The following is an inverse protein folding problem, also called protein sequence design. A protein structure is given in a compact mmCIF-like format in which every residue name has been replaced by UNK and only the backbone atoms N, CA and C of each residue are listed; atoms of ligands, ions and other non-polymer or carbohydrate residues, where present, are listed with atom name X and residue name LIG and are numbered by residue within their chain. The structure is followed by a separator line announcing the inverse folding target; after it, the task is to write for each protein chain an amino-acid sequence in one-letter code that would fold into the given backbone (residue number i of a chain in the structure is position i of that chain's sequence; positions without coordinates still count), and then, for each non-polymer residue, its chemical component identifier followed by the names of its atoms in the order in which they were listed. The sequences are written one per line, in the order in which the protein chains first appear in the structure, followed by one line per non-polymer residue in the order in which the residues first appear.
data_IF_990112354054
#
_entry.id   IF_990112354054
#
_cell.length_a   1.000
_cell.length_b   1.000
_cell.length_c   1.000
_cell.angle_alpha   90.00
_cell.angle_beta   90.00
_cell.angle_gamma   90.00
#
_symmetry.space_group_name_H-M   'P 1'
#
loop_
_entity.id
_entity.type
_entity.pdbx_description
1 polymer ?
#
# COMPACT_ATOMS: atom_id res chain seq x y z
N UNK A 1 2.82 15.31 47.06
CA UNK A 1 3.86 15.40 46.38
C UNK A 1 4.19 13.52 46.70
N UNK A 2 3.31 12.68 46.86
CA UNK A 2 3.18 10.75 46.20
C UNK A 2 2.50 11.14 44.44
N UNK A 3 1.45 11.80 44.66
CA UNK A 3 0.48 11.53 43.40
C UNK A 3 1.61 12.46 42.25
N UNK A 4 2.59 13.55 42.87
CA UNK A 4 3.09 14.17 41.85
C UNK A 4 4.12 13.63 41.20
N UNK A 5 4.96 12.72 42.11
CA UNK A 5 6.14 11.58 41.74
C UNK A 5 5.63 10.46 40.55
N UNK A 6 4.39 10.43 40.73
CA UNK A 6 3.84 8.82 39.91
C UNK A 6 3.90 9.80 38.77
N UNK A 7 2.94 10.82 38.68
CA UNK A 7 2.82 11.75 37.59
C UNK A 7 3.82 12.16 36.82
N UNK A 8 4.82 12.08 37.57
CA UNK A 8 6.45 12.47 36.89
C UNK A 8 7.02 11.30 36.44
N UNK A 9 6.77 9.91 37.01
CA UNK A 9 7.58 9.14 36.65
C UNK A 9 6.26 8.04 35.43
N UNK A 10 5.17 8.49 35.61
CA UNK A 10 4.27 8.03 34.18
C UNK A 10 5.11 8.88 33.26
N UNK A 11 5.15 10.19 33.12
CA UNK A 11 5.37 11.64 31.83
C UNK A 11 6.68 10.87 31.79
N UNK A 12 7.52 10.63 32.36
CA UNK A 12 8.96 10.44 32.31
C UNK A 12 9.21 8.71 31.40
N UNK A 13 8.18 7.35 31.64
CA UNK A 13 7.71 6.65 30.99
C UNK A 13 7.52 6.50 30.07
N UNK A 14 6.12 7.69 29.82
CA UNK A 14 5.68 8.11 28.38
C UNK A 14 6.72 8.43 27.79
N UNK A 15 7.55 9.68 27.87
CA UNK A 15 8.60 10.56 27.27
C UNK A 15 9.60 9.20 26.68
N UNK A 16 9.72 8.58 27.48
CA UNK A 16 11.16 7.43 27.28
C UNK A 16 10.12 6.45 26.33
N UNK A 17 9.47 6.49 26.28
CA UNK A 17 8.42 5.23 25.35
C UNK A 17 8.64 6.46 24.37
N UNK A 18 8.21 7.13 24.47
CA UNK A 18 8.23 8.46 22.96
C UNK A 18 9.65 8.52 22.34
N UNK A 19 11.13 8.48 23.09
CA UNK A 19 12.28 8.94 22.52
C UNK A 19 13.02 7.79 21.77
N UNK A 20 12.09 6.62 21.78
CA UNK A 20 12.59 5.38 21.06
C UNK A 20 11.95 4.94 19.92
N UNK A 21 10.60 5.50 19.77
CA UNK A 21 10.00 5.40 18.46
C UNK A 21 10.36 6.70 17.14
N UNK A 22 11.52 7.10 17.18
CA UNK A 22 11.67 7.66 16.16
C UNK A 22 13.02 7.78 15.45
N UNK A 23 12.42 7.07 14.52
CA UNK A 23 13.66 5.90 14.10
C UNK A 23 13.34 5.51 12.29
N UNK A 24 12.61 5.76 11.64
CA UNK A 24 12.59 5.89 10.30
C UNK A 24 12.48 7.13 9.72
N UNK A 25 13.76 7.59 9.28
CA UNK A 25 13.86 9.16 8.52
C UNK A 25 13.10 10.46 9.55
N UNK A 26 13.38 9.83 10.91
CA UNK A 26 12.67 11.19 11.97
C UNK A 26 11.61 10.76 12.32
N UNK A 27 10.79 9.70 11.39
CA UNK A 27 9.25 9.81 11.65
C UNK A 27 8.70 8.46 11.86
N UNK A 28 7.82 8.72 13.02
CA UNK A 28 7.31 7.20 13.82
C UNK A 28 6.51 6.51 13.41
N UNK A 29 5.60 7.16 12.29
CA UNK A 29 4.76 6.35 11.75
C UNK A 29 4.86 5.76 10.10
N UNK A 30 5.22 4.72 9.94
CA UNK A 30 4.70 3.90 8.75
C UNK A 30 3.79 3.36 7.84
N UNK A 31 2.90 3.76 6.34
CA UNK A 31 2.25 3.36 5.90
C UNK A 31 2.69 2.63 4.65
N UNK A 32 2.27 1.61 4.71
CA UNK A 32 2.23 0.39 3.62
C UNK A 32 1.48 0.55 2.71
N UNK A 33 1.68 0.78 1.35
CA UNK A 33 0.68 -0.02 0.61
C UNK A 33 0.50 -1.65 0.02
N UNK A 34 -0.17 -2.10 -0.15
CA UNK A 34 -0.17 -3.31 -0.01
C UNK A 34 0.14 -4.15 -1.13
N UNK A 35 -0.85 -4.22 -2.50
CA UNK A 35 -0.43 -4.67 -3.92
C UNK A 35 1.19 -4.36 -4.14
N UNK A 36 1.66 -5.20 -4.38
CA UNK A 36 3.39 -5.13 -5.15
C UNK A 36 4.03 -4.19 -4.25
N UNK A 37 4.06 -3.95 -2.82
CA UNK A 37 4.31 -3.77 -2.06
C UNK A 37 4.73 -4.53 -0.62
N UNK A 38 3.58 -4.75 -0.14
CA UNK A 38 4.41 -5.78 0.99
C UNK A 38 4.04 -7.04 0.37
N UNK A 39 3.94 -7.75 -0.90
CA UNK A 39 4.62 -8.53 -1.79
C UNK A 39 4.64 -8.18 -3.11
N UNK A 40 5.32 -9.26 -3.40
CA UNK A 40 5.97 -9.01 -4.97
C UNK A 40 5.33 -9.39 -6.01
N UNK A 41 4.93 -8.80 -6.83
CA UNK A 41 3.97 -8.95 -7.98
C UNK A 41 4.91 -9.92 -8.92
N UNK A 42 5.20 -11.11 -9.27
CA UNK A 42 5.89 -11.52 -10.55
C UNK A 42 4.79 -11.14 -11.69
N UNK A 43 6.02 -11.60 -13.31
CA UNK A 43 5.32 -11.24 -14.52
C UNK A 43 4.28 -12.05 -14.53
N UNK A 44 4.33 -13.56 -13.99
CA UNK A 44 3.15 -14.64 -14.36
C UNK A 44 1.96 -14.00 -13.38
N UNK A 45 2.14 -13.81 -12.08
CA UNK A 45 0.77 -13.11 -11.47
C UNK A 45 0.37 -11.83 -12.21
N UNK A 46 1.07 -11.06 -12.72
CA UNK A 46 0.59 -9.81 -13.82
C UNK A 46 -0.17 -9.95 -14.61
N UNK A 47 -0.02 -11.55 -15.38
CA UNK A 47 -0.49 -11.98 -16.75
C UNK A 47 -1.70 -12.51 -15.94
N UNK A 48 -1.72 -12.81 -14.71
CA UNK A 48 -3.31 -13.83 -14.49
C UNK A 48 -4.28 -12.72 -13.67
N UNK A 49 -3.33 -11.65 -13.22
CA UNK A 49 -4.28 -10.48 -12.64
C UNK A 49 -5.24 -10.04 -14.08
N UNK A 50 -4.28 -9.32 -15.12
CA UNK A 50 -5.30 -9.25 -16.61
C UNK A 50 -6.16 -9.80 -17.32
N UNK A 51 -6.07 -11.12 -16.76
CA UNK A 51 -6.95 -12.59 -17.16
C UNK A 51 -8.15 -12.55 -16.45
N UNK A 52 -7.57 -12.67 -15.18
CA UNK A 52 -9.00 -12.39 -14.23
C UNK A 52 -9.59 -10.76 -14.47
N UNK A 53 -9.28 -9.93 -14.60
CA UNK A 53 -10.11 -8.73 -14.79
C UNK A 53 -10.67 -9.00 -16.31
N UNK A 54 -10.19 -9.75 -17.48
CA UNK A 54 -10.73 -10.12 -18.26
C UNK A 54 -12.15 -10.45 -18.37
N UNK A 55 -12.21 -11.63 -17.34
CA UNK A 55 -13.29 -12.70 -17.35
C UNK A 55 -13.78 -11.96 -16.58
N UNK A 56 -14.13 -11.19 -15.19
CA UNK A 56 -14.92 -10.50 -14.23
C UNK A 56 -15.49 -9.33 -15.92
N UNK A 57 -15.07 -8.45 -16.52
CA UNK A 57 -15.31 -7.88 -17.47
C UNK A 57 -16.61 -8.57 -18.44
N UNK A 58 -15.95 -10.45 -18.79
CA UNK A 58 -16.92 -10.68 -19.64
C UNK A 58 -18.60 -11.47 -19.01
N UNK A 59 -17.84 -12.48 -17.88
CA UNK A 59 -18.88 -13.23 -16.85
C UNK A 59 -19.30 -12.08 -15.96
N UNK A 60 -19.09 -11.31 -15.61
CA UNK A 60 -19.85 -10.49 -14.44
C UNK A 60 -20.26 -9.19 -14.85
N UNK A 61 -19.69 -8.53 -15.50
CA UNK A 61 -19.94 -7.25 -16.14
C UNK A 61 -20.98 -7.64 -17.60
N UNK A 62 -20.97 -8.77 -18.50
CA UNK A 62 -21.57 -9.07 -19.69
C UNK A 62 -21.05 -8.31 -20.57
N UNK A 63 -19.61 -7.64 -20.72
CA UNK A 63 -18.88 -7.29 -22.09
C UNK A 63 -19.04 -8.17 -22.83
N UNK A 64 -19.74 -7.57 -24.00
CA UNK A 64 -19.69 -9.03 -25.29
C UNK A 64 -18.50 -8.64 -26.26
N UNK A 65 -17.46 -9.43 -25.90
CA UNK A 65 -16.00 -9.53 -26.22
C UNK A 65 -15.73 -11.03 -26.33
N UNK A 66 -14.56 -11.38 -27.21
CA UNK A 66 -13.64 -12.71 -26.77
C UNK A 66 -12.67 -12.07 -25.78
N UNK A 67 -12.20 -13.48 -24.70
CA UNK A 67 -11.71 -12.83 -24.06
C UNK A 67 -9.96 -12.30 -24.30
N UNK A 68 -9.42 -13.16 -25.02
CA UNK A 68 -8.33 -12.88 -26.09
C UNK A 68 -7.77 -11.26 -26.13
N UNK A 69 -9.16 -10.86 -26.77
CA UNK A 69 -9.13 -9.82 -27.11
C UNK A 69 -9.36 -8.66 -25.80
N UNK A 70 -10.42 -8.90 -24.92
CA UNK A 70 -10.74 -8.53 -23.67
C UNK A 70 -9.46 -8.43 -22.82
N UNK A 71 -8.66 -9.62 -22.48
CA UNK A 71 -7.10 -9.29 -21.80
C UNK A 71 -6.79 -8.68 -22.66
N UNK A 72 -6.24 -8.72 -24.12
CA UNK A 72 -5.50 -7.78 -24.78
C UNK A 72 -5.82 -6.36 -24.21
N UNK A 73 -6.67 -5.66 -24.44
CA UNK A 73 -7.68 -4.28 -24.13
C UNK A 73 -7.42 -3.97 -22.42
N UNK A 74 -7.23 -5.16 -21.69
CA UNK A 74 -6.56 -4.83 -20.04
C UNK A 74 -5.31 -4.13 -19.82
N UNK A 75 -4.45 -4.96 -20.42
CA UNK A 75 -2.56 -4.93 -20.39
C UNK A 75 -2.65 -3.97 -21.38
N UNK A 76 -3.21 -2.98 -22.71
CA UNK A 76 -3.24 -2.10 -23.36
C UNK A 76 -3.67 -0.92 -22.19
N UNK A 77 -4.21 -0.94 -21.84
CA UNK A 77 -5.07 0.33 -21.26
C UNK A 77 -4.70 0.31 -19.72
N UNK A 78 -3.63 -0.76 -19.02
CA UNK A 78 -2.74 -0.58 -18.05
C UNK A 78 -1.20 0.13 -18.37
N UNK A 79 -1.03 -0.40 -19.60
CA UNK A 79 -0.04 0.61 -20.13
C UNK A 79 -0.08 1.70 -20.79
N UNK A 80 -0.90 2.20 -21.27
CA UNK A 80 -1.60 3.79 -21.32
C UNK A 80 -1.94 4.63 -20.73
N UNK A 81 -2.36 4.23 -19.55
CA UNK A 81 -3.41 4.63 -18.29
C UNK A 81 -2.88 4.48 -16.97
N UNK A 82 -2.14 3.68 -16.87
CA UNK A 82 -1.70 2.91 -15.31
C UNK A 82 -3.07 2.67 -14.37
N UNK A 83 -4.08 2.14 -15.69
CA UNK A 83 -5.16 1.22 -15.01
C UNK A 83 -6.01 0.29 -16.15
N UNK A 84 -6.15 -1.27 -15.62
CA UNK A 84 -6.41 -1.78 -16.31
C UNK A 84 -7.62 -1.94 -17.19
N UNK A 85 -8.36 -0.86 -16.42
CA UNK A 85 -9.95 -0.95 -16.85
C UNK A 85 -10.50 0.37 -17.49
N UNK A 86 -9.86 1.12 -17.60
CA UNK A 86 -9.76 2.76 -18.73
C UNK A 86 -10.40 2.29 -19.65
N UNK A 87 -9.85 1.98 -20.71
CA UNK A 87 -10.10 1.31 -22.02
C UNK A 87 -11.79 1.23 -22.23
N UNK A 88 -12.37 0.30 -20.80
CA UNK A 88 -13.80 0.06 -20.88
C UNK A 88 -14.44 0.88 -19.85
N UNK A 89 -14.16 1.65 -19.52
CA UNK A 89 -14.60 2.50 -18.56
C UNK A 89 -15.37 3.76 -20.02
N UNK A 90 -14.24 3.92 -20.79
CA UNK A 90 -14.29 5.52 -21.63
C UNK A 90 -14.92 4.84 -22.92
N UNK A 91 -14.74 3.48 -23.24
CA UNK A 91 -15.41 2.93 -24.46
C UNK A 91 -16.60 1.71 -24.87
N UNK A 92 -16.34 1.62 -23.72
CA UNK A 92 -17.62 0.57 -22.98
C UNK A 92 -18.56 0.60 -22.57
N UNK A 93 -18.64 1.76 -21.57
CA UNK A 93 -19.32 2.15 -20.99
C UNK A 93 -19.51 1.55 -19.75
N UNK A 94 -18.57 0.48 -18.94
CA UNK A 94 -18.38 -0.22 -18.07
C UNK A 94 -18.42 1.18 -16.77
N UNK A 95 -19.13 -0.41 -16.19
CA UNK A 95 -19.48 1.46 -14.52
C UNK A 95 -17.81 0.86 -14.01
N UNK A 96 -17.29 2.17 -13.33
CA UNK A 96 -15.78 1.56 -12.76
C UNK A 96 -15.93 1.13 -11.18
N UNK A 97 -17.13 1.38 -10.80
CA UNK A 97 -17.38 0.70 -9.33
C UNK A 97 -17.56 -1.04 -9.59
N UNK A 98 -18.44 -1.14 -10.81
CA UNK A 98 -18.61 -2.71 -10.76
C UNK A 98 -17.79 -3.67 -11.27
N UNK A 99 -16.89 -2.97 -11.83
CA UNK A 99 -15.39 -3.59 -12.55
C UNK A 99 -14.96 -4.08 -11.59
N UNK A 100 -14.33 -2.66 -10.43
CA UNK A 100 -13.33 -2.89 -9.16
C UNK A 100 -14.32 -3.86 -8.37
N UNK A 101 -15.29 -4.14 -8.13
CA UNK A 101 -15.67 -5.04 -7.46
C UNK A 101 -15.49 -6.53 -7.94
N UNK A 102 -15.93 -6.57 -8.80
CA UNK A 102 -16.04 -7.72 -9.91
C UNK A 102 -14.31 -8.47 -9.90
N UNK A 103 -13.66 -7.58 -10.43
CA UNK A 103 -11.94 -8.14 -10.12
C UNK A 103 -11.63 -8.53 -8.60
N UNK A 104 -11.68 -7.11 -7.43
CA UNK A 104 -11.53 -8.06 -6.29
C UNK A 104 -11.76 -9.00 -6.05
N UNK A 105 -12.95 -9.62 -6.10
CA UNK A 105 -13.98 -10.76 -5.67
C UNK A 105 -12.95 -11.86 -6.68
N UNK A 106 -12.62 -11.90 -7.85
CA UNK A 106 -11.63 -13.26 -8.34
C UNK A 106 -10.53 -12.90 -8.13
N UNK A 107 -9.45 -11.85 -7.69
CA UNK A 107 -8.12 -11.73 -7.71
C UNK A 107 -7.70 -12.92 -7.23
N UNK A 108 -7.19 -13.81 -7.50
CA UNK A 108 -6.12 -15.23 -7.13
C UNK A 108 -5.35 -14.98 -6.34
N UNK A 109 -5.55 -14.71 -5.38
CA UNK A 109 -4.66 -14.14 -3.80
C UNK A 109 -3.83 -15.60 -3.35
N UNK A 110 -4.26 -16.65 -3.29
CA UNK A 110 -3.61 -18.04 -3.65
C UNK A 110 -2.36 -18.28 -4.00
N UNK A 111 -2.37 -17.40 -5.07
CA UNK A 111 -1.24 -17.50 -6.38
C UNK A 111 0.16 -16.38 -5.87
N UNK A 112 -0.11 -15.75 -4.69
CA UNK A 112 0.79 -14.13 -4.43
C UNK A 112 1.66 -15.51 -3.17
N UNK A 113 2.82 -15.36 -3.93
CA UNK A 113 3.99 -15.82 -2.37
C UNK A 113 4.63 -15.25 -1.69
N UNK A 114 4.33 -15.24 -0.73
CA UNK A 114 4.59 -14.33 0.29
C UNK A 114 6.36 -14.04 1.08
N UNK A 115 6.35 -13.24 1.32
CA UNK A 115 8.02 -13.17 1.75
C UNK A 115 8.44 -13.49 2.88
N UNK A 116 9.56 -14.58 2.65
CA UNK A 116 9.59 -15.30 3.86
C UNK A 116 10.04 -14.36 5.39
N UNK A 117 10.06 -14.98 6.46
CA UNK A 117 10.21 -13.71 7.51
C UNK A 117 9.71 -12.68 7.47
N UNK A 118 8.33 -11.99 6.71
CA UNK A 118 8.20 -11.07 6.77
C UNK A 118 7.11 -10.50 7.77
N UNK A 119 6.77 -11.06 8.67
CA UNK A 119 5.67 -10.61 9.71
C UNK A 119 7.03 -10.85 11.00
N UNK A 120 8.07 -11.20 11.23
CA UNK A 120 8.84 -11.17 12.07
C UNK A 120 9.64 -10.14 11.80
N UNK A 121 10.07 -9.51 10.81
CA UNK A 121 10.38 -8.46 10.17
C UNK A 121 9.67 -6.99 10.46
N UNK A 122 8.56 -6.89 10.40
CA UNK A 122 7.14 -6.69 10.45
C UNK A 122 7.58 -5.87 12.24
N UNK A 123 7.20 -7.03 12.97
CA UNK A 123 7.21 -6.92 14.35
C UNK A 123 8.04 -6.28 14.89
N UNK A 124 9.29 -6.64 14.08
CA UNK A 124 10.54 -5.61 15.14
C UNK A 124 10.79 -4.47 14.44
N UNK A 125 10.10 -3.91 13.49
CA UNK A 125 10.05 -2.70 13.07
C UNK A 125 9.62 -0.94 14.35
N UNK A 126 10.43 -0.34 14.93
CA UNK A 126 10.13 0.01 16.03
C UNK A 126 9.43 1.50 15.40
N UNK A 127 8.44 1.26 14.66
CA UNK A 127 7.28 2.67 14.27
C UNK A 127 6.04 2.05 14.55
N UNK A 128 4.82 2.89 14.69
CA UNK A 128 3.52 2.88 14.03
C UNK A 128 3.13 2.27 12.76
N UNK A 129 2.38 1.50 12.38
CA UNK A 129 2.56 0.92 11.18
C UNK A 129 0.75 0.67 11.01
N UNK A 130 0.74 0.59 9.73
CA UNK A 130 -0.28 1.15 9.21
C UNK A 130 -0.84 0.58 7.88
N UNK A 131 -1.93 -0.01 7.10
CA UNK A 131 -1.58 -0.42 5.64
C UNK A 131 -2.95 0.62 4.93
N UNK A 132 -2.65 1.23 3.70
CA UNK A 132 -3.01 2.22 2.81
C UNK A 132 -2.76 1.56 1.39
N UNK A 133 -4.20 0.80 1.18
CA UNK A 133 -4.51 0.00 -0.07
C UNK A 133 -5.89 0.17 -1.27
N UNK A 134 -4.74 0.48 -2.57
CA UNK A 134 -5.96 0.11 -3.64
C UNK A 134 -7.18 -0.76 -3.63
N UNK A 135 -6.85 -1.88 -3.58
CA UNK A 135 -7.50 -2.99 -3.40
C UNK A 135 -9.02 -2.94 -2.16
N UNK A 136 -9.72 -3.55 -2.35
CA UNK A 136 -11.29 -3.61 -1.62
C UNK A 136 -10.66 -4.12 -0.19
N UNK A 137 -11.88 -4.28 0.26
CA UNK A 137 -11.84 -4.56 1.75
C UNK A 137 -11.98 -6.08 1.76
N UNK A 138 -12.39 -6.53 0.80
CA UNK A 138 -12.47 -8.41 0.77
C UNK A 138 -11.53 -8.81 0.24
N UNK A 139 -10.80 -8.40 -0.61
CA UNK A 139 -9.64 -9.08 -0.95
C UNK A 139 -8.18 -8.36 -0.11
N UNK A 140 -8.45 -7.71 0.20
CA UNK A 140 -7.03 -6.46 1.01
C UNK A 140 -7.19 -7.55 2.28
N UNK A 141 -8.37 -8.03 2.91
CA UNK A 141 -8.62 -9.34 4.12
C UNK A 141 -7.90 -10.62 3.56
N UNK A 142 -8.71 -11.13 2.31
CA UNK A 142 -7.79 -12.01 1.98
C UNK A 142 -6.39 -12.84 1.91
N UNK A 143 -6.01 -10.79 1.46
CA UNK A 143 -4.20 -11.02 1.20
C UNK A 143 -3.58 -10.73 2.39
N UNK A 144 -3.76 -10.09 2.81
CA UNK A 144 -3.08 -10.26 4.74
C UNK A 144 -3.36 -11.38 5.45
N UNK A 145 -4.52 -12.09 5.22
CA UNK A 145 -4.67 -13.37 5.95
C UNK A 145 -3.63 -14.41 4.93
N UNK A 146 -3.36 -14.22 3.78
CA UNK A 146 -2.69 -15.10 3.29
C UNK A 146 -1.30 -14.60 3.20
N UNK A 147 -0.58 -13.64 3.26
CA UNK A 147 0.54 -13.20 4.24
C UNK A 147 1.14 -13.71 5.60
N UNK A 148 -0.21 -13.74 6.18
CA UNK A 148 0.35 -14.03 7.71
C UNK A 148 0.50 -12.38 8.39
N UNK A 149 -0.30 -11.76 8.34
CA UNK A 149 -0.50 -10.39 8.48
C UNK A 149 -1.65 -9.66 9.09
N UNK A 150 -2.82 -10.75 9.13
CA UNK A 150 -3.87 -10.28 9.21
C UNK A 150 -4.22 -9.77 10.78
N UNK A 151 -3.45 -10.72 11.78
CA UNK A 151 -3.48 -10.15 13.12
C UNK A 151 -2.90 -9.22 13.86
N UNK A 152 -1.94 -8.73 12.84
CA UNK A 152 -0.83 -7.16 13.46
C UNK A 152 -1.90 -6.40 12.42
N UNK A 153 -2.69 -6.39 11.43
CA UNK A 153 -2.66 -4.91 10.55
C UNK A 153 -4.35 -5.21 10.81
N UNK A 154 -5.72 -6.09 11.51
CA UNK A 154 -6.64 -5.69 11.03
C UNK A 154 -7.41 -4.59 11.67
N UNK A 155 -6.35 -4.11 12.64
CA UNK A 155 -7.43 -2.72 12.82
C UNK A 155 -6.64 -1.44 12.54
N UNK A 156 -5.68 -1.59 11.62
CA UNK A 156 -4.16 -0.35 11.16
C UNK A 156 -4.51 -0.52 9.84
N UNK A 157 -5.24 -1.39 8.85
CA UNK A 157 -5.66 -0.88 7.97
C UNK A 157 -6.78 -0.50 7.06
N UNK A 158 -6.53 0.36 5.92
CA UNK A 158 -7.56 1.10 5.23
C UNK A 158 -7.71 1.08 3.54
N UNK A 159 -8.73 0.73 3.14
CA UNK A 159 -9.03 0.82 1.88
C UNK A 159 -8.98 2.03 1.01
N UNK A 160 -9.13 2.50 -0.26
CA UNK A 160 -9.76 3.75 -0.49
C UNK A 160 -11.43 3.49 -0.22
N UNK A 161 -12.01 2.57 0.03
CA UNK A 161 -13.47 2.52 -0.22
C UNK A 161 -13.72 3.32 1.54
N UNK A 162 -13.16 3.35 2.24
CA UNK A 162 -12.79 3.76 3.28
C UNK A 162 -13.24 5.34 3.31
N UNK A 163 -12.79 5.98 2.12
CA UNK A 163 -12.76 7.75 1.97
C UNK A 163 -13.61 7.63 0.44
N UNK A 164 -14.52 6.80 0.18
CA UNK A 164 -15.23 6.83 -1.07
C UNK A 164 -14.92 7.44 -2.56
N UNK A 165 -13.28 6.47 -2.68
CA UNK A 165 -12.75 6.68 -3.85
C UNK A 165 -12.41 5.36 -4.58
N UNK A 166 -11.71 5.25 -5.63
CA UNK A 166 -11.42 3.63 -5.92
C UNK A 166 -10.02 3.65 -6.63
N UNK A 167 -9.33 4.63 -6.23
CA UNK A 167 -8.22 5.30 -6.56
C UNK A 167 -7.00 5.69 -5.46
N UNK A 168 -5.91 5.47 -4.89
CA UNK A 168 -5.27 6.62 -4.19
C UNK A 168 -4.78 7.70 -5.02
N UNK A 169 -4.60 7.76 -6.29
CA UNK A 169 -3.82 8.76 -6.74
C UNK A 169 -4.92 9.51 -7.61
N UNK A 170 -5.99 9.96 -7.04
CA UNK A 170 -7.14 10.91 -7.25
C UNK A 170 -7.10 12.05 -6.92
N UNK A 171 -6.00 12.36 -5.89
CA UNK A 171 -5.54 13.86 -5.27
C UNK A 171 -4.34 13.52 -3.91
N UNK A 172 -4.25 14.25 -3.76
CA UNK A 172 -3.72 14.60 -2.26
C UNK A 172 -4.51 14.46 -1.20
N UNK A 173 -5.64 15.52 -1.21
CA UNK A 173 -7.13 14.88 -0.28
C UNK A 173 -7.46 13.38 0.26
N UNK A 174 -6.83 12.59 -0.64
CA UNK A 174 -7.03 11.23 0.01
C UNK A 174 -6.05 10.95 0.51
N UNK A 175 -4.73 11.50 1.07
CA UNK A 175 -3.97 11.18 2.07
C UNK A 175 -3.88 12.07 3.32
N UNK A 176 -4.59 13.28 2.86
CA UNK A 176 -5.01 13.94 3.84
C UNK A 176 -6.02 13.50 4.83
N UNK A 177 -7.30 13.14 3.85
CA UNK A 177 -7.95 12.55 4.89
C UNK A 177 -8.11 10.83 5.65
N UNK A 178 -6.81 10.47 5.18
CA UNK A 178 -6.30 9.54 5.43
C UNK A 178 -5.67 9.31 7.10
N UNK A 179 -4.72 10.39 6.58
CA UNK A 179 -4.09 10.70 8.19
C UNK A 179 -4.86 11.09 9.47
N UNK A 180 -6.33 12.04 9.15
CA UNK A 180 -6.98 12.68 9.84
C UNK A 180 -7.67 11.48 10.03
N UNK A 181 -8.12 10.38 9.68
CA UNK A 181 -8.97 9.25 10.33
C UNK A 181 -8.08 8.47 11.54
N UNK A 182 -6.32 8.30 10.88
CA UNK A 182 -5.64 7.58 12.50
C UNK A 182 -5.11 8.32 12.68
N UNK A 183 -5.40 9.92 13.11
CA UNK A 183 -5.22 11.21 13.87
C UNK A 183 -3.94 11.19 13.86
N UNK A 184 -3.17 11.71 12.77
CA UNK A 184 -1.94 11.91 12.73
C UNK A 184 -2.13 13.02 11.58
N UNK A 185 -0.82 13.93 11.51
CA UNK A 185 -0.24 14.38 10.14
C UNK A 185 0.56 13.96 9.42
N UNK A 186 0.48 14.04 7.97
CA UNK A 186 0.94 13.62 7.18
C UNK A 186 2.63 14.26 7.02
N UNK A 187 3.35 14.79 7.50
CA UNK A 187 4.67 15.32 7.91
C UNK A 187 5.07 14.07 8.57
N UNK A 188 4.61 13.60 9.57
CA UNK A 188 4.96 12.59 10.46
C UNK A 188 5.15 11.42 10.13
N UNK A 189 4.50 10.91 8.74
CA UNK A 189 4.17 9.51 8.16
C UNK A 189 5.44 9.80 7.09
N UNK A 190 6.04 8.69 6.62
CA UNK A 190 6.70 7.57 5.32
C UNK A 190 5.41 6.67 5.35
N UNK A 191 5.26 6.76 3.67
CA UNK A 191 4.42 6.68 2.77
C UNK A 191 5.37 5.31 2.31
N UNK A 192 4.91 4.09 1.91
CA UNK A 192 5.68 3.26 0.88
C UNK A 192 5.11 2.88 0.46
N UNK A 193 5.49 2.99 -0.97
CA UNK A 193 4.43 2.26 -2.55
C UNK A 193 5.58 1.81 -3.35
N UNK A 194 4.55 0.91 -4.55
CA UNK A 194 5.47 0.78 -5.86
C UNK A 194 5.20 1.67 -6.64
N UNK A 195 4.05 2.45 -6.70
CA UNK A 195 3.24 3.22 -7.84
C UNK A 195 3.98 4.47 -7.50
N UNK A 196 4.41 5.44 -8.78
CA UNK A 196 5.26 6.78 -9.11
C UNK A 196 4.06 7.55 -8.68
N UNK A 197 2.61 7.11 -9.24
CA UNK A 197 1.64 8.71 -8.81
C UNK A 197 1.03 8.13 -7.40
N UNK A 198 1.08 7.41 -6.64
CA UNK A 198 0.53 7.38 -5.39
C UNK A 198 1.58 8.00 -4.75
N UNK A 199 3.03 7.82 -4.85
CA UNK A 199 3.91 8.46 -4.17
C UNK A 199 3.87 9.85 -4.50
N UNK A 200 3.71 10.30 -5.69
CA UNK A 200 3.47 11.92 -6.56
C UNK A 200 2.61 12.71 -5.18
N UNK A 201 1.28 12.15 -5.02
CA UNK A 201 0.03 12.45 -3.84
C UNK A 201 0.63 12.57 -2.57
N UNK A 202 1.03 11.65 -1.87
CA UNK A 202 1.35 10.73 -0.62
C UNK A 202 2.42 12.34 -0.58
N UNK A 203 3.61 12.56 -1.50
CA UNK A 203 4.34 13.92 -1.74
C UNK A 203 3.74 14.94 -1.39
N UNK A 204 2.73 15.60 -1.98
CA UNK A 204 2.36 16.71 -1.93
C UNK A 204 1.43 16.67 -0.80
N UNK A 205 1.11 15.82 -0.37
CA UNK A 205 0.48 15.69 1.07
C UNK A 205 1.22 16.17 2.00
N UNK A 206 2.66 16.20 1.75
CA UNK A 206 3.74 16.23 2.90
C UNK A 206 4.34 15.05 3.56
N UNK A 207 4.07 13.78 2.85
CA UNK A 207 4.61 12.64 3.72
C UNK A 207 6.20 12.44 3.17
N UNK A 208 7.07 11.92 3.64
CA UNK A 208 8.26 11.26 3.53
C UNK A 208 7.80 9.78 2.34
N UNK A 209 8.26 10.01 1.21
CA UNK A 209 7.99 9.10 0.06
C UNK A 209 9.59 7.93 -0.23
N UNK A 210 8.95 6.46 0.09
CA UNK A 210 9.65 5.63 -0.12
C UNK A 210 9.20 4.78 -1.11
N UNK A 211 9.96 4.48 -2.57
CA UNK A 211 9.60 3.83 -3.04
C UNK A 211 10.26 2.22 -3.30
N UNK A 212 9.09 1.40 -3.51
CA UNK A 212 9.89 -0.02 -3.46
C UNK A 212 9.89 -0.56 -5.07
N UNK A 213 11.02 -0.91 -5.36
CA UNK A 213 10.65 -1.42 -7.28
C UNK A 213 11.57 -2.54 -7.07
N UNK A 214 11.20 -3.28 -8.06
CA UNK A 214 12.07 -5.08 -8.29
C UNK A 214 12.65 -4.77 -9.70
N UNK A 215 12.75 -4.16 -10.76
CA UNK A 215 13.26 -3.76 -12.07
C UNK A 215 14.36 -3.00 -11.66
N UNK A 216 14.96 -2.60 -12.82
CA UNK A 216 16.04 -1.97 -12.47
C UNK A 216 15.65 -0.53 -12.96
N UNK A 217 14.84 -0.11 -12.20
CA UNK A 217 14.32 1.54 -12.13
C UNK A 217 14.32 2.17 -10.74
N UNK A 218 14.53 2.87 -10.28
CA UNK A 218 14.60 3.16 -8.93
C UNK A 218 14.28 4.38 -9.02
N UNK A 219 13.72 5.17 -10.15
CA UNK A 219 13.77 6.47 -10.78
C UNK A 219 14.05 7.44 -9.26
N UNK A 220 15.26 7.65 -8.99
CA UNK A 220 15.91 8.97 -7.83
C UNK A 220 15.92 10.24 -8.35
N UNK A 221 15.76 10.10 -9.51
CA UNK A 221 15.79 11.34 -10.41
C UNK A 221 14.02 12.09 -10.49
N UNK A 222 13.01 11.52 -9.69
CA UNK A 222 11.71 12.31 -9.48
C UNK A 222 11.43 12.78 -8.28
N UNK A 223 11.71 13.70 -7.81
CA UNK A 223 11.57 14.77 -6.84
C UNK A 223 10.45 14.62 -5.57
N UNK A 224 9.52 13.85 -6.21
CA UNK A 224 8.56 13.68 -5.34
C UNK A 224 8.75 11.79 -4.78
N UNK A 225 10.13 11.33 -4.81
CA UNK A 225 10.79 10.08 -4.32
C UNK A 225 11.61 10.44 -3.39
N UNK A 226 11.45 10.07 -1.97
CA UNK A 226 12.59 10.95 -1.16
C UNK A 226 13.78 9.90 -1.26
N UNK A 227 13.34 8.17 -1.31
CA UNK A 227 14.02 7.05 -1.15
C UNK A 227 13.23 5.65 -1.65
N UNK A 228 14.83 5.36 -2.35
CA UNK A 228 13.87 4.14 -3.27
C UNK A 228 14.74 3.14 -2.86
N UNK A 229 14.03 1.58 -2.33
CA UNK A 229 14.84 0.58 -2.75
C UNK A 229 14.43 -0.81 -3.52
N UNK A 230 15.28 -1.45 -3.60
CA UNK A 230 15.04 -2.98 -4.33
C UNK A 230 14.23 -3.98 -3.44
N UNK A 231 13.33 -4.02 -3.65
CA UNK A 231 12.10 -4.85 -2.45
C UNK A 231 11.86 -4.15 -1.33
N UNK A 232 10.69 -4.92 -1.03
CA UNK A 232 10.24 -4.18 0.89
C UNK A 232 11.25 -4.68 1.65
N UNK A 233 12.00 -6.00 1.37
CA UNK A 233 12.87 -6.68 2.25
C UNK A 233 13.91 -5.74 2.56
N UNK A 234 14.77 -5.32 1.43
CA UNK A 234 15.54 -4.16 1.82
C UNK A 234 15.51 -3.11 2.40
N UNK A 235 13.94 -2.51 2.34
CA UNK A 235 13.48 -1.36 2.98
C UNK A 235 13.71 -1.90 4.73
N UNK A 236 12.60 -3.61 4.74
CA UNK A 236 13.04 -3.67 6.45
C UNK A 236 14.31 -3.38 7.01
N UNK A 237 14.97 -3.98 6.03
CA UNK A 237 16.54 -4.38 6.71
C UNK A 237 17.34 -3.33 6.89
N UNK A 238 17.41 -2.49 6.21
CA UNK A 238 17.77 -0.92 6.24
C UNK A 238 17.44 -0.18 7.74
N UNK A 239 15.90 -0.11 7.94
CA UNK A 239 14.94 0.17 8.88
C UNK A 239 15.75 -0.56 10.41
N UNK A 240 16.08 -1.69 10.21
CA UNK A 240 16.41 -2.61 11.78
C UNK A 240 17.57 -2.57 12.14
N UNK A 241 18.51 -2.21 10.91
CA UNK A 241 20.09 -1.70 10.83
C UNK A 241 20.39 -0.34 11.48
N UNK A 242 19.45 0.84 10.72
CA UNK A 242 19.49 2.15 11.53
C UNK A 242 19.20 2.15 13.39
N UNK A 243 18.46 1.11 13.33
CA UNK A 243 17.99 1.37 15.08
C UNK A 243 19.39 0.30 15.66
N UNK A 244 19.53 -0.18 15.43
CA UNK A 244 20.54 -0.93 16.23
C UNK A 244 22.04 -0.01 16.34
N UNK A 245 22.53 0.64 15.46
CA UNK A 245 23.58 1.83 15.40
C UNK A 245 23.03 3.27 16.57
N UNK A 246 21.62 2.92 16.71
CA UNK A 246 21.40 4.08 17.54
C UNK A 246 21.27 4.02 18.84
N UNK A 247 21.24 2.61 19.32
CA UNK A 247 21.03 1.67 20.79
C UNK A 247 22.27 1.82 21.19
#
# INVERSE_FOLDING_TARGET
MIDEIIYLINISKVLVENKELKLVFGKNIIIYDLDDTLYNKTQEFADLLDATMAQALIEDLGVKMDFAKAKALVTESFRVYRDGGEIFFRDYGVNPRDLFIAYHRRKPVEKIVPYENLIDKIKKVPAEQYVFTASDRYASEKILKHLGLWEFFKDRYYSVEDFGVYKKNESADVYFKYCQKIGVKPQDCVFVDDSYSNLEYAKEAGMTTVRIYYKNNSAKDKTYIDYAYKGLMSFLDFVLNENRLSA
#
